data_IF_443033846362
#
_entry.id   IF_443033846362
#
_cell.length_a   1.000
_cell.length_b   1.000
_cell.length_c   1.000
_cell.angle_alpha   90.00
_cell.angle_beta   90.00
_cell.angle_gamma   90.00
#
_symmetry.space_group_name_H-M   'P 1'
#
loop_
_entity.id
_entity.type
_entity.pdbx_description
1 polymer ?
#
# COMPACT_ATOMS: atom_id res chain seq x y z
N UNK A 1 -0.46 -4.79 26.38
CA UNK A 1 0.35 -3.67 25.47
C UNK A 1 0.71 -3.66 24.04
N UNK A 2 0.09 -2.70 23.43
CA UNK A 2 0.36 -3.29 21.87
C UNK A 2 1.88 -2.77 21.47
N UNK A 3 2.78 -3.83 21.20
CA UNK A 3 4.07 -3.74 21.24
C UNK A 3 4.48 -3.26 19.32
N UNK A 4 4.97 -1.83 19.32
CA UNK A 4 4.97 -1.44 18.37
C UNK A 4 6.55 -1.35 17.64
N UNK A 5 6.93 -2.78 16.84
CA UNK A 5 8.52 -3.28 16.81
C UNK A 5 8.70 -1.75 15.98
N UNK A 6 10.01 -1.65 15.56
CA UNK A 6 10.16 -0.56 14.67
C UNK A 6 9.77 -0.79 13.60
N UNK A 7 9.65 -2.00 12.95
CA UNK A 7 9.06 -2.31 11.92
C UNK A 7 7.84 -2.02 11.55
N UNK A 8 6.77 -2.31 13.02
CA UNK A 8 5.91 -2.23 12.70
C UNK A 8 5.20 -0.42 12.99
N UNK A 9 5.78 0.12 13.64
CA UNK A 9 6.00 1.70 12.87
C UNK A 9 6.42 2.21 11.65
N UNK A 10 7.02 1.38 11.46
CA UNK A 10 7.95 1.95 10.06
C UNK A 10 7.22 2.24 8.88
N UNK A 11 6.34 0.69 9.13
CA UNK A 11 5.10 0.49 7.68
C UNK A 11 3.91 0.92 8.53
N UNK A 12 3.25 1.48 9.49
CA UNK A 12 2.32 2.11 9.94
C UNK A 12 2.79 3.80 9.47
N UNK A 13 3.63 4.02 9.06
CA UNK A 13 3.79 5.41 9.29
C UNK A 13 3.90 5.63 7.60
N UNK A 14 4.55 4.75 6.61
CA UNK A 14 4.92 4.54 5.31
C UNK A 14 3.63 4.11 4.68
N UNK A 15 2.69 3.40 5.28
CA UNK A 15 0.79 3.74 4.86
C UNK A 15 -0.22 4.89 5.54
N UNK A 16 0.42 5.73 6.41
CA UNK A 16 -0.15 6.83 6.10
C UNK A 16 0.03 7.34 5.48
N UNK A 17 1.47 8.09 4.64
CA UNK A 17 2.04 9.11 3.92
C UNK A 17 1.66 8.25 2.43
N UNK A 18 1.73 7.57 2.11
CA UNK A 18 1.22 6.60 0.88
C UNK A 18 -0.37 7.08 0.47
N UNK A 19 -1.61 6.78 1.71
CA UNK A 19 -2.88 7.38 2.03
C UNK A 19 -2.77 9.09 1.73
N UNK A 20 -1.88 9.76 1.80
CA UNK A 20 -2.11 11.18 1.83
C UNK A 20 -1.71 11.33 0.54
N UNK A 21 -0.54 11.08 -0.28
CA UNK A 21 -0.01 11.11 -1.86
C UNK A 21 -0.90 10.50 -2.53
N UNK A 22 -1.90 9.33 -2.19
CA UNK A 22 -2.60 8.83 -3.29
C UNK A 22 -3.79 9.79 -3.37
N UNK A 23 -4.42 10.64 -2.40
CA UNK A 23 -5.25 11.26 -1.97
C UNK A 23 -5.42 12.78 -3.57
N UNK A 24 -4.62 13.15 -3.78
CA UNK A 24 -4.35 14.35 -5.25
C UNK A 24 -4.69 13.03 -6.69
N UNK A 25 -3.65 12.21 -6.58
CA UNK A 25 -3.68 11.49 -7.60
C UNK A 25 -4.92 11.04 -7.85
N UNK A 26 -5.74 10.27 -7.16
CA UNK A 26 -7.24 9.74 -7.11
C UNK A 26 -7.82 11.08 -7.78
N UNK A 27 -7.92 12.08 -7.93
CA UNK A 27 -8.91 12.99 -7.45
C UNK A 27 -8.60 13.66 -9.57
N UNK A 28 -7.48 13.51 -10.19
CA UNK A 28 -7.06 13.31 -11.78
C UNK A 28 -7.46 12.14 -12.58
N UNK A 29 -7.93 11.84 -14.01
CA UNK A 29 -8.07 10.99 -14.56
C UNK A 29 -6.99 10.18 -14.99
N UNK A 30 -5.33 10.64 -14.76
CA UNK A 30 -4.63 9.97 -15.04
C UNK A 30 -3.88 9.55 -14.25
N UNK A 31 -3.91 10.20 -12.74
CA UNK A 31 -3.75 9.75 -11.99
C UNK A 31 -4.35 8.35 -11.02
N UNK A 32 -5.37 7.97 -11.82
CA UNK A 32 -6.45 7.19 -11.26
C UNK A 32 -5.92 5.78 -12.03
N UNK A 33 -5.64 5.77 -13.03
CA UNK A 33 -4.74 4.95 -13.90
C UNK A 33 -3.65 4.38 -13.35
N UNK A 34 -3.32 5.64 -13.18
CA UNK A 34 -1.55 4.84 -12.15
C UNK A 34 -2.14 4.22 -10.90
N UNK A 35 -2.97 4.35 -9.92
CA UNK A 35 -3.52 3.98 -8.73
C UNK A 35 -3.91 2.75 -9.33
N UNK A 36 -5.14 2.78 -10.12
CA UNK A 36 -5.13 0.83 -10.69
C UNK A 36 -4.41 0.50 -11.16
N UNK A 37 -3.13 0.70 -11.71
CA UNK A 37 -2.00 -0.08 -11.95
C UNK A 37 -1.03 -0.30 -11.07
N UNK A 38 -1.24 0.35 -9.72
CA UNK A 38 -0.54 0.27 -8.51
C UNK A 38 -1.52 -0.87 -7.61
N UNK A 39 -2.86 -0.84 -7.91
CA UNK A 39 -3.71 -1.86 -7.22
C UNK A 39 -3.41 -3.04 -7.53
N UNK A 40 -3.67 -3.62 -8.93
CA UNK A 40 -3.59 -4.22 -9.77
C UNK A 40 -1.75 -5.24 -9.07
N UNK A 41 -0.72 -4.44 -9.50
CA UNK A 41 0.28 -5.02 -8.94
C UNK A 41 0.62 -5.40 -7.72
N UNK A 42 0.15 -4.64 -6.55
CA UNK A 42 -0.01 -5.22 -4.99
C UNK A 42 -1.12 -6.05 -5.12
N UNK A 43 -2.07 -6.45 -5.96
CA UNK A 43 -2.66 -7.23 -5.62
C UNK A 43 -2.16 -9.27 -5.82
N UNK A 44 -1.35 -8.84 -7.09
CA UNK A 44 -0.36 -9.89 -7.41
C UNK A 44 1.06 -10.24 -6.64
N UNK A 45 1.28 -9.37 -6.05
CA UNK A 45 2.31 -9.31 -4.96
C UNK A 45 1.83 -10.22 -3.67
N UNK A 46 0.32 -9.87 -3.19
CA UNK A 46 -0.32 -10.49 -2.14
C UNK A 46 -0.26 -11.85 -1.87
N UNK A 47 -0.82 -12.46 -3.34
CA UNK A 47 -0.92 -13.52 -3.66
C UNK A 47 -0.20 -14.16 -3.83
N UNK A 48 1.63 -13.81 -4.56
CA UNK A 48 2.65 -14.31 -4.38
C UNK A 48 3.04 -14.29 -2.62
N UNK A 49 2.51 -13.48 -1.82
CA UNK A 49 2.96 -13.70 -0.30
C UNK A 49 2.25 -15.06 0.36
N UNK A 50 1.12 -15.01 0.16
CA UNK A 50 0.30 -15.94 0.18
C UNK A 50 0.72 -17.36 -0.16
N UNK A 51 1.73 -17.53 -1.12
CA UNK A 51 2.01 -18.82 -1.70
C UNK A 51 3.59 -19.29 -0.83
N UNK A 52 4.24 -17.97 -0.28
CA UNK A 52 5.24 -18.20 0.35
C UNK A 52 4.83 -18.74 1.84
N UNK A 53 4.08 -17.47 2.33
CA UNK A 53 3.87 -18.06 3.66
C UNK A 53 2.32 -18.84 3.81
N UNK A 54 2.42 -20.16 4.10
CA UNK A 54 0.92 -21.26 4.32
C UNK A 54 0.34 -20.40 5.44
#
# INVERSE_FOLDING_TARGET
MVNFTRRGFLGATGAALGIRAAAPLARSGGGRRILTLVYDKSLGMMRAVERVVP
#
